data_IF_433316008140
#
_entry.id   IF_433316008140
#
_cell.length_a   1.000
_cell.length_b   1.000
_cell.length_c   1.000
_cell.angle_alpha   90.00
_cell.angle_beta   90.00
_cell.angle_gamma   90.00
#
_symmetry.space_group_name_H-M   'P 1'
#
loop_
_entity.id
_entity.type
_entity.pdbx_description
1 polymer ?
#
# COMPACT_ATOMS: atom_id res chain seq x y z
N UNK A 1 2.38 22.17 11.20
CA UNK A 1 1.92 21.43 11.09
C UNK A 1 2.17 20.36 9.17
N UNK A 2 2.75 19.90 8.51
CA UNK A 2 2.28 20.27 7.10
C UNK A 2 1.62 19.35 7.26
N UNK A 3 0.44 19.28 6.59
CA UNK A 3 -0.72 18.41 6.10
C UNK A 3 -0.08 17.33 4.36
N UNK A 4 0.59 16.51 4.65
CA UNK A 4 0.66 15.41 3.94
C UNK A 4 -0.76 14.75 2.48
N UNK A 5 -1.31 15.52 1.81
CA UNK A 5 -1.74 15.06 0.88
C UNK A 5 -1.37 13.29 0.49
N UNK A 6 -2.17 12.32 1.45
CA UNK A 6 -2.33 10.93 0.98
C UNK A 6 -2.74 10.85 -0.23
N UNK A 7 -1.99 9.89 -1.22
CA UNK A 7 -2.63 9.20 -2.25
C UNK A 7 -3.93 8.37 -1.72
N UNK A 8 -5.30 8.19 -2.03
CA UNK A 8 -6.05 7.61 -1.76
C UNK A 8 -6.04 6.63 -2.80
N UNK A 9 -5.87 5.57 -2.48
CA UNK A 9 -6.22 4.28 -3.42
C UNK A 9 -7.63 4.36 -3.23
N UNK A 10 -8.40 4.50 -4.61
CA UNK A 10 -10.15 4.17 -4.37
C UNK A 10 -10.36 2.95 -4.04
N UNK A 11 -10.04 2.03 -4.30
CA UNK A 11 -10.23 0.66 -3.71
C UNK A 11 -9.05 0.19 -2.63
N UNK A 12 -9.58 0.06 -1.33
CA UNK A 12 -8.55 -0.71 -0.59
C UNK A 12 -8.39 -2.18 -0.98
N UNK A 13 -7.37 -2.23 -0.07
CA UNK A 13 -6.25 -3.82 -0.93
C UNK A 13 -7.38 -4.91 -0.37
N UNK A 14 -7.60 -5.94 -1.25
CA UNK A 14 -8.20 -6.57 -0.64
C UNK A 14 -8.51 -7.56 0.93
N UNK A 15 -6.98 -7.34 1.24
CA UNK A 15 -7.03 -8.09 2.72
C UNK A 15 -7.30 -7.12 3.89
N UNK A 16 -8.08 -5.63 3.54
CA UNK A 16 -8.25 -5.07 4.55
C UNK A 16 -9.90 -4.99 5.05
N UNK A 17 -9.82 -5.15 6.27
CA UNK A 17 -11.18 -5.30 7.06
C UNK A 17 -11.68 -4.06 7.36
N UNK A 18 -12.83 -4.02 7.83
CA UNK A 18 -13.95 -2.88 8.61
C UNK A 18 -12.88 -2.79 10.44
N UNK A 19 -12.47 -3.74 10.71
CA UNK A 19 -11.76 -4.06 12.07
C UNK A 19 -10.42 -3.35 11.85
N UNK A 20 -9.85 -4.18 10.73
CA UNK A 20 -8.15 -3.08 10.73
C UNK A 20 -8.47 -1.45 10.31
N UNK A 21 -9.73 -1.03 9.96
CA UNK A 21 -9.83 0.29 9.33
C UNK A 21 -10.04 0.72 10.83
N UNK A 22 -10.87 0.54 11.69
CA UNK A 22 -11.07 0.89 12.75
C UNK A 22 -9.67 1.32 13.70
N UNK A 23 -8.75 0.18 13.91
CA UNK A 23 -8.00 0.21 14.72
C UNK A 23 -7.38 1.57 13.96
N UNK A 24 -7.18 1.77 12.38
CA UNK A 24 -6.65 2.79 11.62
C UNK A 24 -6.60 4.32 12.68
N UNK A 25 -8.12 4.09 12.66
CA UNK A 25 -8.83 5.51 13.10
C UNK A 25 -8.60 5.60 14.22
N UNK A 26 -8.66 4.59 15.15
CA UNK A 26 -8.08 4.62 16.62
C UNK A 26 -6.68 5.42 16.99
N UNK A 27 -5.80 4.78 16.19
CA UNK A 27 -4.82 4.55 16.10
C UNK A 27 -4.07 6.22 16.04
N UNK A 28 -4.91 7.14 14.76
CA UNK A 28 -5.14 8.22 14.14
C UNK A 28 -5.28 9.22 15.01
N UNK A 29 -6.30 9.00 16.38
CA UNK A 29 -6.97 9.72 17.09
C UNK A 29 -5.81 9.71 18.21
N UNK A 30 -5.69 8.97 18.74
CA UNK A 30 -4.35 8.83 19.94
C UNK A 30 -3.23 9.52 19.51
N UNK A 31 -2.67 9.50 18.04
CA UNK A 31 -1.72 10.45 17.62
C UNK A 31 -1.87 12.35 17.73
N UNK A 32 -3.25 12.17 17.31
CA UNK A 32 -4.00 13.51 17.40
C UNK A 32 -3.89 14.11 18.76
N UNK A 33 -4.44 13.27 19.84
CA UNK A 33 -4.84 12.99 21.11
C UNK A 33 -3.78 13.67 22.12
N UNK A 34 -2.72 12.83 22.12
CA UNK A 34 -1.64 12.39 22.84
C UNK A 34 -0.46 12.76 22.22
N UNK A 35 -0.24 12.66 21.29
CA UNK A 35 1.13 12.93 20.42
C UNK A 35 1.51 10.96 20.07
N UNK A 36 3.02 11.09 19.88
CA UNK A 36 3.70 10.07 19.32
C UNK A 36 4.45 9.57 20.33
N UNK A 37 4.40 9.91 21.48
CA UNK A 37 5.63 9.63 22.66
C UNK A 37 4.57 8.85 23.80
N UNK A 38 3.02 8.84 23.55
CA UNK A 38 2.32 8.67 24.35
C UNK A 38 2.41 6.73 24.29
N UNK A 39 2.11 6.42 25.49
CA UNK A 39 1.76 4.77 25.33
C UNK A 39 0.60 4.33 24.84
N UNK A 40 -0.56 5.00 24.94
CA UNK A 40 -1.45 4.96 24.02
C UNK A 40 -1.31 4.57 22.71
N UNK A 41 -0.74 5.75 21.96
CA UNK A 41 -0.30 5.66 21.04
C UNK A 41 0.41 4.33 20.13
N UNK A 42 1.47 4.28 21.05
CA UNK A 42 2.92 3.09 20.80
C UNK A 42 2.00 1.72 21.14
N UNK A 43 1.17 1.45 22.23
CA UNK A 43 -0.12 0.32 21.97
C UNK A 43 -0.73 0.06 20.48
N UNK A 44 -1.49 1.29 20.20
CA UNK A 44 -2.09 1.38 19.15
C UNK A 44 -1.76 1.12 17.62
N UNK A 45 -0.30 1.82 17.64
CA UNK A 45 0.67 1.28 16.30
C UNK A 45 1.05 0.23 16.42
N UNK A 46 1.54 -0.69 17.46
CA UNK A 46 1.75 -1.93 17.26
C UNK A 46 0.64 -2.66 16.92
N UNK A 47 -0.69 -2.88 17.95
CA UNK A 47 -1.96 -3.20 17.53
C UNK A 47 -2.50 -3.24 16.04
N UNK A 48 -1.96 -1.98 15.38
CA UNK A 48 -2.26 -2.20 14.25
C UNK A 48 -1.07 -3.52 13.49
N UNK A 49 -0.32 -2.66 13.43
CA UNK A 49 1.10 -3.48 12.84
C UNK A 49 1.27 -5.21 13.18
N UNK A 50 0.63 -5.47 14.21
CA UNK A 50 0.00 -7.09 14.35
C UNK A 50 -1.07 -7.17 13.40
N UNK A 51 -2.13 -6.41 13.67
CA UNK A 51 -3.55 -6.47 12.54
C UNK A 51 -3.13 -6.87 11.29
N UNK A 52 -2.78 -5.73 10.72
CA UNK A 52 -1.64 -5.83 9.33
C UNK A 52 -1.21 -6.88 8.91
N UNK A 53 -0.25 -7.98 9.73
CA UNK A 53 0.09 -9.23 8.93
C UNK A 53 -0.71 -9.81 9.26
N UNK A 54 -1.51 -10.14 10.84
CA UNK A 54 -2.88 -11.20 10.21
C UNK A 54 -3.69 -11.43 8.96
N UNK A 55 -4.28 -9.97 8.67
CA UNK A 55 -4.78 -9.78 7.80
C UNK A 55 -4.50 -10.24 6.21
N UNK A 56 -3.41 -9.72 6.11
CA UNK A 56 -2.67 -10.08 5.26
C UNK A 56 -2.24 -11.93 5.07
N UNK A 57 -2.00 -12.68 6.11
CA UNK A 57 -1.80 -14.03 6.12
C UNK A 57 -2.73 -14.76 5.73
N UNK A 58 -4.03 -14.44 6.30
CA UNK A 58 -5.04 -14.95 6.44
C UNK A 58 -5.68 -14.71 4.53
N UNK A 59 -5.46 -13.50 4.15
CA UNK A 59 -5.91 -13.40 2.78
C UNK A 59 -4.93 -14.61 2.25
N UNK A 60 -3.95 -14.47 2.25
CA UNK A 60 -3.27 -15.27 1.38
C UNK A 60 -3.16 -16.38 1.59
N UNK A 61 -3.49 -17.13 2.52
CA UNK A 61 -3.62 -18.68 3.06
C UNK A 61 -5.20 -18.66 2.60
N UNK A 62 -6.14 -18.27 2.57
CA UNK A 62 -7.61 -18.22 2.38
C UNK A 62 -7.47 -18.55 0.41
N UNK A 63 -6.69 -17.09 0.14
CA UNK A 63 -6.76 -17.15 -1.46
C UNK A 63 -6.04 -18.31 -2.31
N UNK A 64 -4.72 -18.64 -1.52
CA UNK A 64 -4.40 -19.51 -1.96
C UNK A 64 -4.36 -21.02 -1.88
N UNK A 65 -5.44 -21.32 -0.89
CA UNK A 65 -6.17 -22.88 -0.69
C UNK A 65 -7.09 -23.04 -1.86
N UNK A 66 -8.47 -21.70 -1.63
CA UNK A 66 -9.03 -21.67 -2.85
C UNK A 66 -8.65 -22.19 -4.38
N UNK A 67 -7.14 -20.84 -4.99
CA UNK A 67 -7.26 -21.25 -6.24
C UNK A 67 -6.20 -22.48 -6.19
N UNK A 68 -5.63 -23.45 -5.09
CA UNK A 68 -5.34 -24.69 -5.21
C UNK A 68 -6.49 -25.85 -5.63
N UNK A 69 -7.61 -25.17 -5.62
CA UNK A 69 -8.78 -26.34 -5.46
C UNK A 69 -9.51 -26.47 -6.45
N UNK A 70 -9.49 -24.93 -7.25
CA UNK A 70 -10.18 -23.82 -8.24
C UNK A 70 -9.39 -24.52 -9.63
N UNK A 71 -8.75 -24.04 -9.72
CA UNK A 71 -7.86 -24.09 -11.23
C UNK A 71 -6.11 -23.70 -11.06
N UNK A 72 -5.16 -24.84 -10.96
CA UNK A 72 -3.85 -24.67 -10.84
C UNK A 72 -3.11 -23.80 -12.19
N UNK A 73 -3.85 -23.14 -13.12
CA UNK A 73 -3.22 -22.08 -14.19
C UNK A 73 -3.60 -20.86 -13.73
N UNK A 74 -4.52 -20.55 -13.15
CA UNK A 74 -5.71 -19.22 -12.75
C UNK A 74 -4.71 -19.05 -11.18
N UNK A 75 -4.46 -19.94 -10.63
CA UNK A 75 -3.14 -19.85 -9.18
C UNK A 75 -2.08 -19.02 -9.69
N UNK A 76 -1.50 -19.44 -10.87
CA UNK A 76 0.19 -19.24 -11.44
C UNK A 76 -0.14 -17.61 -11.74
N UNK A 77 -0.90 -17.55 -12.83
CA UNK A 77 -1.35 -15.68 -13.03
C UNK A 77 -1.94 -15.19 -11.99
N UNK A 78 -2.57 -15.32 -10.67
CA UNK A 78 -2.70 -14.27 -10.20
C UNK A 78 -1.49 -14.38 -8.87
N UNK A 79 -0.53 -15.43 -8.83
CA UNK A 79 0.73 -15.20 -8.02
C UNK A 79 1.69 -13.94 -8.52
N UNK A 80 1.41 -14.15 -10.12
CA UNK A 80 2.19 -12.97 -10.90
C UNK A 80 1.41 -11.61 -10.57
N UNK A 81 0.20 -12.13 -11.12
CA UNK A 81 -0.46 -10.61 -10.09
C UNK A 81 0.18 -9.82 -8.94
N UNK A 82 0.41 -10.67 -7.88
CA UNK A 82 0.07 -10.11 -6.23
C UNK A 82 1.99 -9.80 -6.09
N UNK A 83 2.90 -10.48 -7.09
CA UNK A 83 3.75 -10.28 -7.14
C UNK A 83 4.49 -9.39 -7.90
N UNK A 84 3.50 -8.43 -8.70
CA UNK A 84 4.32 -7.77 -9.39
C UNK A 84 4.72 -8.06 -10.76
N UNK A 85 4.57 -9.25 -11.21
CA UNK A 85 4.86 -10.07 -12.15
C UNK A 85 4.81 -10.38 -13.51
N UNK A 86 3.24 -10.00 -13.37
CA UNK A 86 1.90 -10.29 -13.99
C UNK A 86 2.92 -8.94 -15.24
N UNK A 87 2.92 -9.35 -16.60
CA UNK A 87 3.01 -8.61 -17.67
C UNK A 87 1.67 -7.77 -17.80
N UNK A 88 1.85 -6.40 -17.07
CA UNK A 88 1.12 -5.82 -17.47
C UNK A 88 1.13 -5.38 -19.34
N UNK A 89 -0.09 -5.66 -19.59
CA UNK A 89 0.01 -5.35 -20.58
C UNK A 89 -0.03 -4.13 -20.86
N UNK A 90 0.90 -3.20 -21.61
CA UNK A 90 2.00 -2.09 -21.61
C UNK A 90 0.63 -0.91 -21.56
N UNK A 91 0.33 -0.63 -20.11
CA UNK A 91 -0.56 0.72 -20.18
C UNK A 91 0.73 1.32 -19.66
N UNK A 92 1.56 2.08 -20.95
CA UNK A 92 3.14 2.86 -20.57
C UNK A 92 2.35 3.90 -19.69
N UNK A 93 3.73 4.05 -18.73
CA UNK A 93 3.46 4.84 -17.66
C UNK A 93 3.32 5.87 -17.60
N UNK A 94 3.63 6.48 -18.85
CA UNK A 94 3.57 7.77 -19.88
C UNK A 94 2.18 7.88 -20.12
N UNK A 95 1.17 7.12 -19.80
CA UNK A 95 -0.40 7.64 -20.42
C UNK A 95 -1.23 7.49 -19.02
N UNK A 96 -0.31 7.35 -17.65
CA UNK A 96 -1.18 7.43 -16.46
C UNK A 96 -0.44 8.57 -15.83
N UNK A 97 0.16 9.00 -16.37
CA UNK A 97 0.81 10.54 -15.81
C UNK A 97 0.38 11.56 -16.72
N UNK A 98 -0.86 12.08 -16.78
CA UNK A 98 -1.04 13.47 -17.87
C UNK A 98 0.05 14.27 -17.10
N UNK A 99 1.30 14.23 -17.67
CA UNK A 99 2.43 15.42 -17.77
C UNK A 99 2.29 16.00 -18.92
N UNK A 100 1.54 16.93 -19.43
CA UNK A 100 1.99 17.76 -20.48
C UNK A 100 3.34 18.60 -20.58
N UNK A 101 4.28 18.01 -20.07
CA UNK A 101 5.63 18.99 -19.17
C UNK A 101 6.29 18.21 -19.22
N UNK A 102 6.23 16.88 -19.43
CA UNK A 102 8.20 15.47 -19.47
C UNK A 102 9.11 15.73 -20.54
N UNK A 103 8.73 15.97 -21.70
CA UNK A 103 9.47 16.42 -22.96
C UNK A 103 10.86 17.32 -22.35
N UNK A 104 10.51 18.07 -21.52
CA UNK A 104 11.54 19.47 -21.20
C UNK A 104 12.49 18.80 -19.99
N UNK A 105 12.23 17.93 -18.95
CA UNK A 105 13.28 17.68 -17.92
C UNK A 105 14.10 16.87 -18.12
N UNK A 106 15.27 16.62 -17.70
CA UNK A 106 16.68 15.95 -17.55
C UNK A 106 16.24 14.80 -17.04
N UNK A 107 17.26 13.38 -17.50
CA UNK A 107 17.12 12.62 -16.59
C UNK A 107 17.57 12.21 -15.23
N UNK A 108 18.52 13.48 -14.83
CA UNK A 108 18.76 14.01 -13.42
C UNK A 108 17.63 14.68 -12.29
N UNK A 109 16.45 15.22 -13.44
CA UNK A 109 15.62 15.82 -12.52
C UNK A 109 14.44 14.82 -11.89
N UNK A 110 14.54 13.37 -12.97
CA UNK A 110 13.64 12.62 -12.47
C UNK A 110 13.86 11.87 -11.85
N UNK A 111 15.13 11.48 -12.05
CA UNK A 111 15.97 10.93 -10.92
C UNK A 111 15.79 11.08 -9.28
N UNK A 112 16.16 12.60 -9.25
CA UNK A 112 16.02 13.62 -8.21
C UNK A 112 14.33 13.09 -7.37
N UNK A 113 13.74 13.24 -8.25
CA UNK A 113 12.24 13.58 -7.96
C UNK A 113 11.68 11.71 -7.38
N UNK A 114 11.75 10.97 -7.73
CA UNK A 114 11.92 9.76 -7.48
C UNK A 114 12.81 9.29 -6.27
N UNK A 115 13.95 9.60 -6.33
CA UNK A 115 14.46 9.62 -4.84
C UNK A 115 13.79 10.40 -3.61
N UNK A 116 13.53 11.86 -4.01
CA UNK A 116 12.41 12.73 -2.82
C UNK A 116 11.36 11.92 -2.54
N UNK A 117 10.52 11.16 -3.58
CA UNK A 117 9.10 10.35 -3.14
C UNK A 117 9.79 8.88 -2.25
N UNK A 118 10.80 8.25 -2.46
CA UNK A 118 11.29 7.07 -2.28
C UNK A 118 11.60 6.74 -1.04
N UNK A 119 12.14 8.49 -0.42
CA UNK A 119 12.84 8.36 1.18
C UNK A 119 11.27 8.57 1.79
N UNK A 120 10.31 9.02 1.79
CA UNK A 120 9.45 8.99 2.55
C UNK A 120 8.30 7.62 2.79
N UNK A 121 9.11 6.01 2.36
CA UNK A 121 8.28 4.80 2.35
C UNK A 121 8.83 3.77 3.13
N UNK A 122 9.79 4.82 3.99
CA UNK A 122 10.89 3.78 5.13
C UNK A 122 11.09 4.67 6.88
N UNK A 123 9.46 4.90 7.12
CA UNK A 123 8.69 5.10 8.64
C UNK A 123 7.98 4.49 8.68
#
# INVERSE_FOLDING_TARGET
>A
MPMIRSKKCPVDAPWITNHFKSLIIERQKAFSTYGPDSSSFKSLRNQVNRERKICKSNYYKLRVHQLKQTDSKEWWKEVKRLSGMASTRSSDIRNIIDIENLEQLSEQELTNKINEVGSLICI
#
